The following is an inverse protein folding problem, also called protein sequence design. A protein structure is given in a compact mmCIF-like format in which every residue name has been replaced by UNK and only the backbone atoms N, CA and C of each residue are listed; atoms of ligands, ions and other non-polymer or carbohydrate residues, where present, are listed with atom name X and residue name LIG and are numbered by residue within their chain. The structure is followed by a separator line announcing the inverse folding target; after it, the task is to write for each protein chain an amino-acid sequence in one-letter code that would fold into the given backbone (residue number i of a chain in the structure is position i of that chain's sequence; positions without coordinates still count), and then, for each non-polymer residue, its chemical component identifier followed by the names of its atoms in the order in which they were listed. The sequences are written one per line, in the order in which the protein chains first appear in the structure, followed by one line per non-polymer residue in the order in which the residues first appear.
data_IF_901551224884
#
_entry.id   IF_901551224884
#
_cell.length_a   1.000
_cell.length_b   1.000
_cell.length_c   1.000
_cell.angle_alpha   90.00
_cell.angle_beta   90.00
_cell.angle_gamma   90.00
#
_symmetry.space_group_name_H-M   'P 1'
#
loop_
_entity.id
_entity.type
_entity.pdbx_description
1 polymer ?
#
# COMPACT_ATOMS: atom_id res chain seq x y z
N UNK A 1 -26.87 -8.43 -6.11
CA UNK A 1 -25.64 -8.88 -4.78
C UNK A 1 -24.90 -9.70 -6.07
N UNK A 2 -25.24 -10.77 -6.97
CA UNK A 2 -24.52 -11.67 -7.77
C UNK A 2 -24.12 -10.68 -8.87
N UNK A 3 -25.11 -9.83 -9.52
CA UNK A 3 -24.95 -9.41 -10.95
C UNK A 3 -23.47 -8.17 -10.37
N UNK A 4 -23.75 -7.89 -9.09
CA UNK A 4 -22.73 -6.75 -8.61
C UNK A 4 -21.12 -7.18 -8.27
N UNK A 5 -21.42 -8.65 -7.84
CA UNK A 5 -19.44 -9.45 -7.53
C UNK A 5 -19.61 -9.87 -8.91
N UNK A 6 -20.19 -10.29 -10.23
CA UNK A 6 -20.20 -10.39 -11.14
C UNK A 6 -19.27 -8.87 -12.46
N UNK A 7 -19.77 -8.04 -12.12
CA UNK A 7 -19.47 -6.81 -12.51
C UNK A 7 -18.07 -6.45 -11.55
N UNK A 8 -17.52 -6.81 -10.48
CA UNK A 8 -16.31 -6.30 -9.73
C UNK A 8 -15.18 -7.55 -10.08
N UNK A 9 -15.60 -8.60 -10.52
CA UNK A 9 -14.62 -9.75 -10.86
C UNK A 9 -14.44 -9.60 -12.32
N UNK A 10 -15.55 -8.95 -13.05
CA UNK A 10 -14.76 -8.95 -14.63
C UNK A 10 -14.08 -7.41 -14.46
N UNK A 11 -14.00 -6.72 -13.45
CA UNK A 11 -13.44 -5.36 -13.85
C UNK A 11 -12.42 -5.68 -12.75
N UNK A 12 -11.87 -6.30 -12.65
CA UNK A 12 -11.15 -6.82 -11.54
C UNK A 12 -9.88 -7.58 -12.50
N UNK A 13 -10.98 -8.56 -13.25
CA UNK A 13 -9.84 -9.25 -14.36
C UNK A 13 -9.50 -8.00 -15.25
N UNK A 14 -9.70 -7.40 -15.74
CA UNK A 14 -9.55 -6.00 -16.93
C UNK A 14 -8.48 -5.25 -16.67
N UNK A 15 -8.64 -4.88 -15.30
CA UNK A 15 -7.17 -3.73 -14.63
C UNK A 15 -6.04 -4.68 -14.62
N UNK A 16 -6.20 -6.03 -14.02
CA UNK A 16 -5.32 -6.43 -14.18
C UNK A 16 -4.51 -7.17 -15.64
N UNK A 17 -4.77 -7.08 -16.54
CA UNK A 17 -5.10 -7.71 -17.89
C UNK A 17 -3.83 -6.11 -18.20
N UNK A 18 -4.93 -4.95 -18.41
CA UNK A 18 -4.19 -3.56 -18.20
C UNK A 18 -3.14 -3.05 -17.68
N UNK A 19 -3.10 -3.64 -16.32
CA UNK A 19 -1.67 -3.20 -15.94
C UNK A 19 -0.65 -3.91 -15.72
N UNK A 20 -0.81 -5.49 -16.67
CA UNK A 20 0.37 -6.40 -16.89
C UNK A 20 0.85 -5.89 -18.46
N UNK A 21 0.22 -5.36 -19.43
CA UNK A 21 0.57 -4.37 -20.58
C UNK A 21 1.25 -3.37 -20.07
N UNK A 22 1.01 -2.69 -19.44
CA UNK A 22 1.27 -1.23 -18.92
C UNK A 22 2.64 -1.59 -18.30
N UNK A 23 3.03 -2.86 -17.51
CA UNK A 23 4.17 -3.05 -16.72
C UNK A 23 5.33 -2.95 -17.81
N UNK A 24 4.92 -4.45 -18.58
CA UNK A 24 5.61 -4.84 -19.24
C UNK A 24 6.25 -3.99 -20.42
N UNK A 25 5.17 -3.09 -20.94
CA UNK A 25 5.45 -2.30 -21.90
C UNK A 25 6.65 -0.81 -21.58
N UNK A 26 6.11 -0.55 -20.10
CA UNK A 26 6.94 0.39 -19.48
C UNK A 26 8.81 0.14 -19.33
N UNK A 27 8.65 -1.58 -18.97
CA UNK A 27 9.69 -1.76 -18.70
C UNK A 27 10.59 -2.09 -19.97
N UNK A 28 10.35 -2.28 -21.24
CA UNK A 28 10.39 -2.43 -22.31
C UNK A 28 11.24 -1.74 -23.40
N UNK A 29 10.72 -0.28 -22.43
CA UNK A 29 10.87 0.82 -23.64
C UNK A 29 12.30 1.36 -22.21
N UNK A 30 12.97 1.41 -21.10
CA UNK A 30 13.56 1.93 -20.61
C UNK A 30 14.59 1.48 -21.26
N UNK A 31 15.81 2.14 -21.19
CA UNK A 31 17.08 2.15 -22.21
C UNK A 31 17.35 1.15 -21.09
N UNK A 32 18.06 0.02 -21.76
CA UNK A 32 19.47 -0.57 -21.57
C UNK A 32 19.25 -2.52 -21.64
N UNK A 33 20.18 -3.33 -21.90
CA UNK A 33 19.77 -4.20 -22.21
C UNK A 33 20.28 -5.33 -20.82
N UNK A 34 19.73 -6.17 -20.33
CA UNK A 34 19.94 -6.85 -18.72
C UNK A 34 21.07 -7.59 -19.30
N UNK A 35 21.30 -8.62 -20.27
CA UNK A 35 22.84 -9.31 -20.99
C UNK A 35 24.06 -8.62 -20.85
N UNK A 36 23.61 -6.98 -21.08
CA UNK A 36 25.21 -5.85 -21.44
C UNK A 36 25.18 -5.53 -19.60
N UNK A 37 24.56 -5.30 -19.09
CA UNK A 37 24.73 -5.02 -18.08
C UNK A 37 25.13 -5.85 -16.58
N UNK A 38 24.71 -7.50 -17.21
CA UNK A 38 25.36 -8.35 -16.43
C UNK A 38 26.95 -8.92 -16.88
N UNK A 39 27.57 -8.57 -18.18
CA UNK A 39 28.56 -9.29 -18.84
C UNK A 39 29.72 -7.86 -18.55
N UNK A 40 28.87 -6.69 -18.61
CA UNK A 40 29.62 -4.82 -18.51
C UNK A 40 30.13 -4.70 -20.18
N UNK A 41 30.37 -3.29 -20.57
CA UNK A 41 30.58 -2.94 -21.31
C UNK A 41 31.58 -3.43 -22.39
N UNK A 42 32.91 -4.01 -21.93
CA UNK A 42 33.57 -4.58 -22.79
C UNK A 42 33.47 -6.13 -23.29
N UNK A 43 32.16 -6.83 -23.30
CA UNK A 43 31.48 -8.22 -23.53
C UNK A 43 32.27 -7.96 -24.87
N UNK A 44 32.63 -9.68 -25.09
CA UNK A 44 32.87 -9.97 -26.74
C UNK A 44 31.21 -10.13 -27.20
N UNK A 45 30.94 -10.00 -28.26
CA UNK A 45 29.44 -9.63 -28.78
C UNK A 45 29.00 -11.00 -28.80
N UNK A 46 29.63 -12.37 -29.08
CA UNK A 46 29.21 -13.47 -29.00
C UNK A 46 29.11 -14.37 -28.05
N UNK A 47 29.56 -13.73 -26.73
CA UNK A 47 29.24 -13.98 -25.88
C UNK A 47 27.69 -13.04 -25.29
N UNK A 48 27.87 -11.73 -25.76
CA UNK A 48 26.28 -11.25 -25.30
C UNK A 48 25.18 -11.91 -26.07
N UNK A 49 24.99 -12.37 -27.45
CA UNK A 49 24.33 -12.99 -27.88
C UNK A 49 23.93 -14.49 -27.46
N UNK A 50 25.06 -15.44 -26.64
CA UNK A 50 24.82 -16.64 -26.43
C UNK A 50 23.60 -16.03 -25.01
N UNK A 51 24.07 -15.54 -24.04
CA UNK A 51 23.15 -15.11 -22.98
C UNK A 51 22.24 -13.93 -23.43
N UNK A 52 22.19 -13.63 -24.37
CA UNK A 52 20.34 -13.19 -24.49
C UNK A 52 19.75 -14.04 -25.16
N UNK A 53 20.06 -15.22 -25.68
CA UNK A 53 19.28 -16.47 -26.28
C UNK A 53 19.04 -17.19 -24.76
N UNK A 54 20.42 -17.24 -24.10
CA UNK A 54 19.91 -18.39 -22.50
C UNK A 54 18.72 -17.45 -21.94
N UNK A 55 18.38 -15.92 -21.96
CA UNK A 55 17.52 -15.20 -21.11
C UNK A 55 16.70 -15.40 -22.04
N UNK A 56 16.66 -15.73 -22.97
CA UNK A 56 15.29 -15.70 -23.97
C UNK A 56 14.99 -14.56 -24.42
N UNK A 57 15.67 -13.10 -24.27
CA UNK A 57 15.46 -11.67 -24.75
C UNK A 57 16.30 -11.72 -26.61
N UNK A 58 16.29 -13.01 -27.32
CA UNK A 58 16.41 -13.05 -28.38
C UNK A 58 14.69 -13.07 -29.16
N UNK A 59 13.93 -13.32 -28.12
CA UNK A 59 12.14 -14.04 -29.16
C UNK A 59 11.64 -12.73 -28.69
N UNK A 60 10.62 -12.63 -30.06
CA UNK A 60 9.99 -11.48 -30.06
C UNK A 60 9.04 -10.38 -28.65
N UNK A 61 9.04 -9.73 -28.46
CA UNK A 61 8.01 -9.12 -27.52
C UNK A 61 6.83 -9.18 -26.99
N UNK A 62 5.91 -10.11 -28.16
CA UNK A 62 5.00 -10.60 -27.87
C UNK A 62 4.91 -11.94 -27.35
N UNK A 63 5.70 -12.64 -27.62
CA UNK A 63 5.46 -14.01 -27.09
C UNK A 63 6.75 -13.81 -25.70
N UNK A 64 7.48 -12.98 -25.35
CA UNK A 64 7.99 -12.93 -23.84
C UNK A 64 6.72 -12.64 -23.37
N UNK A 65 5.48 -11.24 -23.43
CA UNK A 65 4.75 -10.93 -23.20
C UNK A 65 3.72 -12.48 -22.50
N UNK A 66 3.82 -12.98 -23.30
CA UNK A 66 2.68 -14.46 -23.13
C UNK A 66 3.08 -15.12 -22.61
N UNK A 67 4.53 -15.73 -22.55
CA UNK A 67 4.90 -16.38 -21.83
C UNK A 67 5.07 -16.28 -20.43
N UNK A 68 5.50 -14.93 -20.01
CA UNK A 68 5.38 -14.25 -18.73
C UNK A 68 4.01 -14.51 -18.05
N UNK A 69 2.74 -13.91 -18.27
CA UNK A 69 1.52 -14.14 -18.19
C UNK A 69 1.12 -15.09 -18.00
N UNK A 70 1.34 -16.49 -18.54
CA UNK A 70 0.95 -17.20 -18.76
C UNK A 70 1.57 -17.89 -17.63
N UNK A 71 3.07 -17.65 -17.19
CA UNK A 71 3.59 -18.20 -16.25
C UNK A 71 3.30 -17.57 -14.99
N UNK A 72 2.58 -16.37 -14.84
CA UNK A 72 2.00 -15.58 -13.24
C UNK A 72 0.99 -16.43 -13.51
N UNK A 73 0.25 -16.89 -13.86
CA UNK A 73 -1.41 -17.73 -13.70
C UNK A 73 -1.14 -18.88 -13.68
N UNK A 74 0.08 -19.73 -13.27
CA UNK A 74 0.43 -20.90 -12.83
C UNK A 74 1.04 -21.03 -11.87
N UNK A 75 1.67 -19.89 -11.44
CA UNK A 75 2.50 -19.22 -9.86
C UNK A 75 3.76 -19.46 -10.65
N UNK A 76 4.25 -19.59 -11.80
CA UNK A 76 6.27 -19.77 -12.26
C UNK A 76 6.08 -18.19 -12.47
N UNK A 77 6.63 -17.43 -11.98
CA UNK A 77 7.36 -16.15 -11.94
C UNK A 77 8.22 -15.80 -12.61
N UNK A 78 8.88 -16.73 -12.98
CA UNK A 78 10.21 -16.83 -13.26
C UNK A 78 11.73 -17.14 -12.96
N UNK A 79 13.14 -16.61 -13.77
CA UNK A 79 13.86 -16.98 -12.76
C UNK A 79 15.10 -15.59 -13.11
N UNK A 80 15.25 -15.24 -11.72
CA UNK A 80 16.01 -13.96 -11.54
C UNK A 80 17.01 -13.98 -12.16
N UNK A 81 17.39 -13.17 -13.37
CA UNK A 81 18.46 -13.01 -14.34
C UNK A 81 20.17 -12.80 -13.22
N UNK A 82 19.50 -11.84 -12.22
CA UNK A 82 21.05 -12.04 -11.01
C UNK A 82 21.39 -12.63 -10.25
N UNK A 83 20.37 -13.17 -9.64
CA UNK A 83 20.38 -13.70 -8.74
C UNK A 83 19.86 -15.86 -8.80
N UNK A 84 19.76 -15.75 -9.99
CA UNK A 84 19.65 -17.30 -10.49
C UNK A 84 18.70 -18.22 -9.32
N UNK A 85 17.97 -17.48 -9.19
CA UNK A 85 16.82 -18.22 -8.15
C UNK A 85 15.54 -17.87 -8.45
N UNK A 86 14.63 -18.76 -8.24
CA UNK A 86 12.75 -18.58 -8.67
C UNK A 86 12.58 -17.27 -8.14
N UNK A 87 12.07 -16.38 -8.66
CA UNK A 87 11.47 -14.74 -8.69
C UNK A 87 10.00 -15.44 -7.58
N UNK A 88 9.65 -16.65 -7.49
CA UNK A 88 8.51 -16.70 -6.45
C UNK A 88 8.74 -16.89 -4.73
N UNK A 89 10.34 -17.79 -4.96
CA UNK A 89 11.18 -17.48 -3.44
C UNK A 89 10.96 -16.50 -2.86
N UNK A 90 11.89 -15.63 -3.60
CA UNK A 90 12.70 -14.09 -3.41
C UNK A 90 11.42 -13.54 -3.01
N UNK A 91 10.54 -13.62 -3.74
CA UNK A 91 9.07 -12.80 -2.84
C UNK A 91 8.20 -13.23 -2.13
N UNK A 92 8.12 -14.23 -1.79
CA UNK A 92 7.55 -15.03 -0.80
C UNK A 92 8.15 -14.66 0.46
N UNK A 93 9.76 -14.65 1.09
CA UNK A 93 10.32 -14.53 1.87
C UNK A 93 9.78 -12.83 2.21
N UNK A 94 10.13 -12.14 1.27
CA UNK A 94 10.00 -10.19 1.00
C UNK A 94 8.66 -9.78 1.81
N UNK A 95 7.42 -11.00 1.19
CA UNK A 95 6.13 -10.68 1.49
C UNK A 95 5.77 -10.80 3.14
N UNK A 96 6.49 -11.14 3.52
CA UNK A 96 6.49 -11.37 5.27
C UNK A 96 6.96 -10.19 5.95
N UNK A 97 7.55 -9.27 5.21
CA UNK A 97 8.00 -8.24 6.02
C UNK A 97 6.83 -7.07 5.46
N UNK A 98 6.77 -6.55 3.75
CA UNK A 98 6.35 -5.93 3.43
C UNK A 98 4.36 -5.62 3.55
N UNK A 99 3.78 -6.77 3.65
CA UNK A 99 3.02 -6.87 4.14
C UNK A 99 2.54 -6.66 5.49
N UNK A 100 3.43 -7.11 6.46
CA UNK A 100 3.14 -6.77 8.23
C UNK A 100 3.25 -5.56 8.25
N UNK A 101 4.12 -4.68 7.20
CA UNK A 101 4.57 -3.30 7.45
C UNK A 101 3.44 -2.10 7.15
N UNK A 102 2.42 -2.97 6.15
CA UNK A 102 1.75 -1.91 5.86
C UNK A 102 0.31 -2.78 6.42
N UNK A 103 0.23 -3.67 6.72
CA UNK A 103 -1.24 -3.39 7.78
C UNK A 103 -0.75 -3.02 9.38
N UNK A 104 0.31 -2.87 9.94
CA UNK A 104 0.76 -2.02 11.02
C UNK A 104 0.69 -0.79 10.36
N UNK A 105 0.75 -0.39 9.75
CA UNK A 105 1.26 0.84 9.26
C UNK A 105 -0.87 1.52 8.98
N UNK A 106 -1.26 0.97 8.70
CA UNK A 106 -2.89 0.95 8.41
C UNK A 106 -3.55 1.01 9.83
N UNK A 107 -3.07 -0.16 10.39
CA UNK A 107 -3.79 0.09 11.51
C UNK A 107 -3.55 1.18 12.98
N UNK A 108 -2.55 1.61 12.56
CA UNK A 108 -1.60 2.79 13.21
C UNK A 108 -2.28 4.03 13.17
N UNK A 109 -2.63 3.88 11.73
CA UNK A 109 -2.64 5.55 11.13
C UNK A 109 -4.64 5.33 11.25
N UNK A 110 -5.02 4.46 11.36
CA UNK A 110 -6.85 4.49 11.74
C UNK A 110 -6.68 5.04 13.01
N UNK A 111 -6.13 4.51 14.27
CA UNK A 111 -5.95 4.12 15.14
C UNK A 111 -5.86 5.23 15.90
N UNK A 112 -5.00 5.86 15.10
CA UNK A 112 -4.78 7.55 15.36
C UNK A 112 -5.88 8.66 14.81
N UNK A 113 -6.13 8.22 13.57
CA UNK A 113 -7.36 8.93 12.97
C UNK A 113 -8.81 9.50 13.16
N UNK A 114 -9.07 8.27 13.53
CA UNK A 114 -10.82 7.92 13.81
C UNK A 114 -10.57 9.38 15.35
N UNK A 115 -9.78 8.98 16.23
CA UNK A 115 -9.75 9.45 17.61
C UNK A 115 -9.72 10.95 17.42
N UNK A 116 -8.60 11.25 16.81
CA UNK A 116 -8.45 12.29 15.99
C UNK A 116 -9.21 13.70 15.44
N UNK A 117 -10.12 12.79 14.02
CA UNK A 117 -11.27 13.36 13.62
C UNK A 117 -12.43 13.40 14.20
N UNK A 118 -12.99 12.27 14.99
CA UNK A 118 -14.16 12.63 16.12
C UNK A 118 -13.66 13.74 16.82
N UNK A 119 -12.62 14.41 17.41
CA UNK A 119 -12.33 15.29 18.45
C UNK A 119 -12.41 16.82 17.78
N UNK A 120 -12.15 16.58 16.52
CA UNK A 120 -11.96 17.44 15.88
C UNK A 120 -13.35 18.38 15.26
N UNK A 121 -14.34 17.05 15.21
CA UNK A 121 -15.48 17.52 14.56
C UNK A 121 -16.54 17.93 15.57
N UNK A 122 -16.32 17.09 16.81
CA UNK A 122 -17.15 17.53 17.85
C UNK A 122 -16.61 18.88 18.55
N UNK A 123 -15.64 19.58 18.15
CA UNK A 123 -14.98 21.25 18.64
C UNK A 123 -15.44 21.84 17.49
N UNK A 124 -16.20 21.11 16.52
CA UNK A 124 -16.03 22.66 15.32
C UNK A 124 -15.84 23.93 15.49
N UNK A 125 -15.23 24.95 14.45
CA UNK A 125 -14.86 25.63 14.89
C UNK A 125 -14.19 26.50 16.17
N UNK A 126 -13.68 25.46 17.03
CA UNK A 126 -13.07 25.82 17.86
C UNK A 126 -12.10 26.23 17.94
N UNK A 127 -10.47 26.47 19.07
CA UNK A 127 -9.39 26.79 18.56
C UNK A 127 -8.36 25.17 18.49
N UNK A 128 -8.93 24.20 19.20
CA UNK A 128 -8.71 23.29 19.53
C UNK A 128 -9.08 22.06 17.74
N UNK A 129 -10.00 22.35 17.06
CA UNK A 129 -10.36 22.03 16.09
C UNK A 129 -9.53 23.25 14.53
N UNK A 130 -9.03 24.08 14.81
CA UNK A 130 -8.07 24.61 14.01
C UNK A 130 -6.96 23.75 14.28
N UNK A 131 -6.32 23.99 15.60
CA UNK A 131 -4.69 23.79 16.06
C UNK A 131 -4.58 21.97 15.08
N UNK A 132 -5.99 21.50 15.96
CA UNK A 132 -5.46 19.80 15.12
C UNK A 132 -5.49 19.88 13.88
N UNK A 133 -6.41 20.35 13.00
CA UNK A 133 -6.49 20.73 11.22
C UNK A 133 -5.00 20.91 10.77
N UNK A 134 -4.54 22.22 11.30
CA UNK A 134 -2.94 22.23 11.55
C UNK A 134 -1.78 21.59 11.64
N UNK A 135 -2.25 20.78 12.42
CA UNK A 135 -1.17 19.89 12.72
C UNK A 135 -0.99 18.58 11.59
N UNK A 136 -2.43 18.52 10.96
CA UNK A 136 -2.75 17.04 10.18
C UNK A 136 -2.66 17.97 8.74
N UNK A 137 -2.54 19.39 8.51
CA UNK A 137 -1.66 19.57 7.55
C UNK A 137 -0.19 19.71 6.99
N UNK A 138 0.29 19.67 8.56
CA UNK A 138 2.20 19.71 8.58
C UNK A 138 1.92 18.49 8.38
N UNK A 139 1.36 17.02 8.76
CA UNK A 139 1.46 15.62 8.51
C UNK A 139 1.49 15.20 7.32
N UNK A 140 0.89 16.30 6.49
CA UNK A 140 0.64 15.54 4.98
C UNK A 140 1.98 16.14 4.20
N UNK A 141 2.19 17.45 4.51
CA UNK A 141 3.10 18.45 4.04
C UNK A 141 4.65 17.61 4.21
N UNK A 142 4.81 17.06 4.77
CA UNK A 142 6.42 16.80 5.84
C UNK A 142 6.62 14.89 4.34
N UNK A 143 7.19 14.84 3.96
CA UNK A 143 8.12 13.81 3.15
C UNK A 143 8.19 12.68 3.67
N UNK A 144 7.57 11.49 3.45
CA UNK A 144 7.51 10.42 4.28
C UNK A 144 8.50 10.03 4.49
N UNK A 145 9.96 9.45 3.42
CA UNK A 145 11.45 9.38 4.13
C UNK A 145 12.30 10.35 4.58
N UNK A 146 11.83 11.94 4.33
CA UNK A 146 12.69 12.47 5.77
C UNK A 146 12.14 12.88 6.85
N UNK A 147 10.76 12.10 7.20
CA UNK A 147 10.36 12.11 8.40
C UNK A 147 11.11 10.80 8.99
N UNK A 148 10.83 9.63 7.91
CA UNK A 148 11.51 8.44 8.62
C UNK A 148 13.31 8.72 9.01
N UNK A 149 13.69 9.34 8.09
CA UNK A 149 15.15 9.93 8.77
C UNK A 149 15.54 10.13 9.76
N UNK A 150 14.70 11.10 10.55
CA UNK A 150 13.95 12.05 11.62
C UNK A 150 14.32 10.62 12.63
N UNK A 151 13.03 10.11 12.80
CA UNK A 151 12.87 9.03 13.35
C UNK A 151 13.97 8.00 13.89
N UNK A 152 14.21 7.95 12.52
CA UNK A 152 15.78 7.00 12.69
C UNK A 152 16.79 7.56 13.55
N UNK A 153 17.14 9.02 13.19
CA UNK A 153 18.29 10.19 13.63
C UNK A 153 17.55 10.20 15.45
N UNK A 154 16.25 10.29 15.98
CA UNK A 154 15.53 10.77 17.00
C UNK A 154 15.87 9.46 17.68
N UNK A 155 15.41 8.46 17.41
CA UNK A 155 14.90 7.45 18.18
C UNK A 155 16.18 6.21 18.57
N UNK A 156 16.59 5.52 17.41
CA UNK A 156 18.16 4.83 16.67
C UNK A 156 19.44 5.24 17.14
N UNK A 157 19.59 6.38 17.08
CA UNK A 157 20.66 7.45 17.38
C UNK A 157 20.92 7.91 18.35
N UNK A 158 20.30 9.05 18.47
CA UNK A 158 20.16 9.79 20.22
C UNK A 158 19.38 8.67 21.41
N UNK A 159 18.51 8.12 21.19
CA UNK A 159 17.44 7.70 22.48
C UNK A 159 17.94 6.49 22.53
N UNK A 160 17.91 5.81 21.31
CA UNK A 160 18.63 4.01 21.27
C UNK A 160 17.59 2.95 21.76
N UNK A 161 16.14 3.62 21.84
CA UNK A 161 15.21 2.88 21.85
C UNK A 161 14.99 1.57 20.91
N UNK A 162 15.28 1.79 19.53
CA UNK A 162 15.03 0.85 18.73
C UNK A 162 16.32 0.85 17.94
N UNK A 163 16.56 -0.08 16.65
CA UNK A 163 17.42 -0.34 15.70
C UNK A 163 17.41 0.94 14.82
N UNK A 164 18.29 1.33 14.30
CA UNK A 164 18.63 2.42 12.79
C UNK A 164 17.84 1.64 11.89
N UNK A 165 17.74 0.41 11.52
CA UNK A 165 17.50 -0.60 10.46
C UNK A 165 17.50 -2.22 10.81
N UNK A 166 16.66 -2.65 9.93
CA UNK A 166 17.27 -4.33 9.72
C UNK A 166 16.16 -4.68 9.77
N UNK A 167 15.62 -6.23 10.14
CA UNK A 167 14.79 -7.04 10.17
C UNK A 167 15.44 -7.73 10.95
N UNK A 168 15.26 -8.48 12.25
CA UNK A 168 15.73 -10.01 12.71
C UNK A 168 14.88 -11.14 12.39
N UNK A 169 13.79 -11.37 11.58
CA UNK A 169 13.37 -12.48 11.50
C UNK A 169 12.04 -12.29 12.44
N UNK A 170 10.87 -12.94 12.35
CA UNK A 170 9.78 -13.56 12.62
C UNK A 170 10.01 -14.75 13.59
N UNK A 171 11.50 -15.58 13.76
CA UNK A 171 11.83 -16.61 14.08
C UNK A 171 12.65 -16.04 15.81
N UNK A 172 12.96 -15.00 15.36
CA UNK A 172 13.51 -14.60 16.99
C UNK A 172 11.98 -13.95 18.04
N UNK A 173 11.06 -13.91 17.38
CA UNK A 173 10.18 -13.90 17.85
C UNK A 173 8.63 -12.33 17.59
N UNK A 174 8.02 -12.36 17.87
CA UNK A 174 7.08 -11.55 17.06
C UNK A 174 7.28 -10.20 17.64
N UNK A 175 7.48 -9.81 18.94
CA UNK A 175 7.38 -9.15 19.42
C UNK A 175 9.08 -8.23 19.04
N UNK A 176 9.69 -9.07 19.16
CA UNK A 176 11.12 -8.18 18.25
C UNK A 176 10.70 -7.87 16.75
N UNK A 177 10.05 -8.23 15.91
CA UNK A 177 10.04 -8.26 14.54
C UNK A 177 8.85 -7.33 14.73
N UNK A 178 7.61 -6.79 15.55
CA UNK A 178 6.93 -5.91 15.20
C UNK A 178 7.57 -4.82 16.09
N UNK A 179 8.34 -4.68 16.73
CA UNK A 179 9.39 -3.78 16.97
C UNK A 179 10.58 -2.94 15.76
N UNK A 180 10.84 -4.11 15.28
CA UNK A 180 11.76 -3.75 14.45
C UNK A 180 10.85 -2.96 13.33
N UNK A 181 9.94 -3.16 12.89
CA UNK A 181 8.64 -2.41 12.30
C UNK A 181 8.00 -1.13 12.88
N UNK A 182 8.23 -0.77 13.87
CA UNK A 182 7.44 0.15 14.73
C UNK A 182 7.56 1.69 14.25
N UNK A 183 9.05 1.95 13.84
CA UNK A 183 9.89 3.49 13.23
C UNK A 183 9.28 3.41 12.00
N UNK A 184 9.29 2.31 10.70
CA UNK A 184 8.86 2.18 9.31
C UNK A 184 7.44 2.30 9.30
N UNK A 185 6.84 1.81 10.32
CA UNK A 185 4.90 1.65 10.39
C UNK A 185 4.79 3.27 11.08
N UNK A 186 5.52 3.87 11.98
CA UNK A 186 5.01 5.40 12.49
C UNK A 186 5.37 6.22 10.85
N UNK A 187 6.47 6.23 10.32
CA UNK A 187 6.81 6.63 9.26
C UNK A 187 5.69 6.74 7.78
N UNK A 188 5.23 6.01 7.59
CA UNK A 188 3.85 5.40 6.50
C UNK A 188 2.64 6.15 7.25
N UNK A 189 2.54 5.46 8.59
CA UNK A 189 1.24 6.42 8.99
C UNK A 189 0.83 7.69 9.37
N UNK A 190 1.88 8.22 9.11
CA UNK A 190 1.08 9.64 10.13
C UNK A 190 0.65 10.65 8.94
N UNK A 191 1.26 10.44 7.69
CA UNK A 191 0.38 11.70 6.83
C UNK A 191 -0.76 10.40 6.57
N UNK A 192 -1.21 9.37 6.13
CA UNK A 192 -2.38 8.73 6.17
C UNK A 192 -3.11 8.78 6.92
N UNK A 193 -2.92 9.18 8.74
CA UNK A 193 -3.51 9.18 9.57
C UNK A 193 -3.97 10.45 8.99
N UNK A 194 -3.05 11.40 8.81
CA UNK A 194 -3.62 13.29 8.88
C UNK A 194 -4.46 13.49 7.91
N UNK A 195 -4.69 12.34 6.73
CA UNK A 195 -5.59 12.69 5.59
C UNK A 195 -6.57 11.77 6.28
N UNK A 196 -6.90 10.73 7.07
CA UNK A 196 -8.15 10.16 7.09
C UNK A 196 -8.74 10.94 8.50
N UNK A 197 -8.13 11.22 9.32
CA UNK A 197 -8.51 12.31 10.23
C UNK A 197 -9.47 13.34 9.83
N UNK A 198 -8.67 14.34 8.71
CA UNK A 198 -9.93 15.19 7.83
C UNK A 198 -10.84 14.38 7.08
N UNK A 199 -10.95 13.76 6.54
CA UNK A 199 -11.70 13.01 6.18
C UNK A 199 -12.94 12.64 7.09
N UNK A 200 -12.79 11.80 8.50
CA UNK A 200 -13.43 11.44 9.50
C UNK A 200 -14.48 12.83 9.88
N UNK A 201 -13.46 13.69 10.18
CA UNK A 201 -13.97 14.71 10.50
C UNK A 201 -14.83 15.94 9.83
N UNK A 202 -14.80 15.57 8.45
CA UNK A 202 -15.35 16.15 7.53
C UNK A 202 -16.73 15.19 7.18
N UNK A 203 -16.50 13.99 7.10
CA UNK A 203 -17.86 12.84 7.47
C UNK A 203 -18.95 13.10 8.63
N UNK A 204 -18.04 13.12 9.77
CA UNK A 204 -19.13 13.67 10.72
C UNK A 204 -19.44 14.91 10.72
N UNK A 205 -18.77 15.78 10.46
CA UNK A 205 -19.64 17.35 10.50
C UNK A 205 -21.33 16.75 9.36
N UNK A 206 -20.67 16.73 8.17
CA UNK A 206 -21.75 16.35 7.35
C UNK A 206 -22.56 15.53 7.58
N UNK A 207 -22.56 14.11 8.22
CA UNK A 207 -23.19 13.46 9.49
C UNK A 207 -24.18 13.99 10.34
N UNK A 208 -23.68 14.87 11.02
CA UNK A 208 -24.27 15.87 12.43
C UNK A 208 -25.39 16.79 12.03
N UNK A 209 -25.55 16.95 10.50
CA UNK A 209 -26.18 17.95 10.03
C UNK A 209 -27.39 17.56 8.91
N UNK A 210 -27.32 16.13 9.24
CA UNK A 210 -28.93 15.37 8.93
C UNK A 210 -29.82 15.36 9.30
N UNK A 211 -31.05 15.60 8.97
CA UNK A 211 -32.48 15.82 9.87
C UNK A 211 -32.74 14.64 10.46
N UNK A 212 -32.28 13.17 10.21
CA UNK A 212 -32.07 12.07 11.79
C UNK A 212 -31.35 12.41 12.69
N UNK A 213 -30.26 13.56 12.43
CA UNK A 213 -29.66 13.22 13.84
C UNK A 213 -30.89 14.65 14.49
N UNK A 214 -31.68 15.64 14.00
CA UNK A 214 -31.76 16.85 14.48
C UNK A 214 -33.60 15.87 15.18
N UNK A 215 -34.08 15.09 14.11
CA UNK A 215 -35.27 14.51 14.96
C UNK A 215 -34.64 13.15 16.26
N UNK A 216 -33.43 12.71 16.08
CA UNK A 216 -33.24 12.10 17.68
C UNK A 216 -32.79 13.31 18.55
N UNK A 217 -32.41 14.47 18.28
CA UNK A 217 -32.29 15.14 19.53
C UNK A 217 -33.84 16.29 19.80
N UNK A 218 -34.71 16.38 18.85
CA UNK A 218 -35.72 16.21 19.29
C UNK A 218 -36.58 15.40 19.93
N UNK A 219 -36.50 14.11 20.03
CA UNK A 219 -36.30 13.03 21.23
C UNK A 219 -35.82 12.63 22.44
N UNK A 220 -35.51 13.76 22.99
CA UNK A 220 -34.54 13.94 23.90
C UNK A 220 -33.28 13.63 23.77
N UNK A 221 -32.42 13.25 23.19
CA UNK A 221 -30.86 13.17 22.95
C UNK A 221 -29.73 14.02 23.08
N UNK A 222 -29.04 14.35 24.07
CA UNK A 222 -28.01 15.18 24.21
C UNK A 222 -27.36 15.20 22.73
N UNK A 223 -26.07 16.13 22.42
CA UNK A 223 -25.48 16.74 21.38
C UNK A 223 -24.14 15.40 21.04
N UNK A 224 -24.22 15.09 22.55
CA UNK A 224 -22.64 13.43 22.46
C UNK A 224 -23.38 12.65 22.31
N UNK A 225 -24.78 12.17 22.50
CA UNK A 225 -25.57 10.82 22.65
C UNK A 225 -25.99 11.12 20.93
N UNK A 226 -26.14 11.94 20.83
CA UNK A 226 -26.59 12.06 19.33
C UNK A 226 -25.30 11.48 18.16
N UNK A 227 -24.12 12.44 18.15
CA UNK A 227 -22.95 11.77 17.70
C UNK A 227 -22.04 10.73 18.32
N UNK A 228 -22.11 9.90 19.88
CA UNK A 228 -21.72 8.63 19.43
C UNK A 228 -22.84 7.89 18.71
N UNK A 229 -24.24 7.52 19.18
CA UNK A 229 -24.87 6.30 18.87
C UNK A 229 -25.41 6.23 17.24
N UNK A 230 -25.37 7.89 16.67
CA UNK A 230 -25.74 7.74 15.20
C UNK A 230 -24.59 8.54 14.44
N UNK A 231 -23.80 9.22 14.86
CA UNK A 231 -23.28 10.19 13.97
C UNK A 231 -21.89 9.50 13.30
N UNK A 232 -21.06 9.03 14.34
CA UNK A 232 -19.87 7.85 14.14
C UNK A 232 -20.20 7.09 13.42
N UNK A 233 -21.51 6.27 13.78
CA UNK A 233 -21.58 4.98 12.39
C UNK A 233 -22.10 5.28 11.38
N UNK A 234 -22.48 6.66 11.11
CA UNK A 234 -22.96 6.68 9.52
C UNK A 234 -21.83 7.24 9.24
N UNK A 235 -21.06 8.12 9.70
CA UNK A 235 -20.05 8.93 9.03
C UNK A 235 -18.66 8.02 8.86
N UNK A 236 -18.46 6.57 9.25
CA UNK A 236 -17.46 5.70 8.92
C UNK A 236 -17.78 4.61 7.86
N UNK A 237 -18.82 4.70 7.47
CA UNK A 237 -18.85 4.19 5.61
C UNK A 237 -18.20 5.11 4.89
N UNK A 238 -18.23 6.18 4.38
CA UNK A 238 -17.19 6.98 3.77
C UNK A 238 -15.37 6.67 3.98
N UNK A 239 -15.12 6.81 5.59
CA UNK A 239 -14.01 6.45 5.88
C UNK A 239 -13.89 5.16 5.68
N UNK A 240 -14.17 4.08 5.83
CA UNK A 240 -13.61 2.70 4.95
C UNK A 240 -13.45 3.06 4.10
N UNK A 241 -14.10 3.57 2.68
CA UNK A 241 -13.55 3.61 1.45
C UNK A 241 -12.21 4.22 1.64
N UNK A 242 -11.74 5.24 2.33
CA UNK A 242 -10.18 5.67 2.03
C UNK A 242 -9.70 5.00 3.01
N UNK A 243 -9.83 4.38 4.04
CA UNK A 243 -9.23 3.09 4.61
C UNK A 243 -8.77 1.99 3.67
N UNK A 244 -9.92 1.92 2.38
CA UNK A 244 -9.28 0.28 1.32
C UNK A 244 -7.95 1.57 0.79
N UNK A 245 -8.58 2.24 0.13
CA UNK A 245 -7.48 3.58 -0.37
C UNK A 245 -6.29 3.11 -0.05
N UNK A 246 -6.29 3.86 1.45
CA UNK A 246 -4.86 4.36 1.90
C UNK A 246 -4.08 2.82 1.59
N UNK A 247 -4.26 1.58 2.00
CA UNK A 247 -3.44 0.25 2.01
C UNK A 247 -2.98 0.47 0.28
N UNK A 248 -3.21 0.78 -0.50
CA UNK A 248 -2.61 1.08 -2.07
C UNK A 248 -1.45 1.89 -1.63
N UNK A 249 -1.67 3.24 -1.18
CA UNK A 249 -0.87 4.17 -0.73
C UNK A 249 0.05 3.79 0.04
N UNK A 250 -0.04 3.44 0.96
CA UNK A 250 1.28 2.38 2.28
C UNK A 250 1.52 1.07 1.57
N UNK A 251 1.26 0.48 0.44
CA UNK A 251 2.49 -0.63 -0.71
C UNK A 251 3.40 0.08 -0.95
N UNK A 252 2.28 1.10 -2.14
CA UNK A 252 4.08 2.44 -2.50
C UNK A 252 4.95 2.57 -2.02
N UNK A 253 3.97 3.37 -0.82
CA UNK A 253 5.23 4.13 0.34
C UNK A 253 6.23 3.23 1.16
N UNK A 254 5.43 2.00 1.09
CA UNK A 254 6.82 0.88 1.59
C UNK A 254 7.99 0.39 0.81
N UNK A 255 7.82 0.87 -0.46
CA UNK A 255 9.22 0.75 -0.99
C UNK A 255 10.10 1.72 -1.09
N UNK A 256 9.71 2.85 -0.21
CA UNK A 256 11.74 4.24 -0.17
C UNK A 256 11.06 3.89 1.22
N UNK A 257 10.14 3.68 2.46
CA UNK A 257 10.68 3.14 3.60
C UNK A 257 11.20 1.89 3.79
N UNK A 258 11.36 1.07 3.21
CA UNK A 258 11.92 -0.22 3.49
C UNK A 258 13.58 -0.35 3.61
N UNK A 259 13.79 1.07 2.04
CA UNK A 259 15.55 1.41 1.59
C UNK A 259 15.46 2.33 2.88
N UNK A 260 14.86 3.05 3.14
CA UNK A 260 15.74 3.88 4.55
C UNK A 260 15.71 3.18 5.97
N UNK A 261 15.07 2.02 6.13
CA UNK A 261 15.42 1.44 7.29
C UNK A 261 15.76 -0.09 6.84
N UNK A 262 16.52 -0.15 5.24
CA UNK A 262 17.35 -1.47 5.11
C UNK A 262 16.18 -2.95 5.50
N UNK A 263 15.00 -2.83 5.85
CA UNK A 263 13.80 -4.20 5.20
C UNK A 263 14.11 -4.78 4.25
N UNK A 264 14.16 -6.10 4.59
CA UNK A 264 14.05 -6.90 3.85
C UNK A 264 12.42 -7.11 2.67
N UNK A 265 12.17 -6.12 2.12
CA UNK A 265 10.83 -6.50 2.12
C UNK A 265 10.80 -6.21 0.43
N UNK A 266 9.66 -6.42 -0.25
CA UNK A 266 9.53 -6.28 -2.01
C UNK A 266 9.72 -5.03 -2.47
N UNK A 267 9.94 -3.58 -1.73
CA UNK A 267 9.92 -2.35 -2.47
C UNK A 267 11.43 -2.13 -2.17
N UNK A 268 12.39 -3.09 -1.04
CA UNK A 268 13.81 -2.79 -1.34
C UNK A 268 14.55 -3.96 -2.80
N UNK A 269 13.63 -4.99 -2.90
CA UNK A 269 14.01 -5.85 -4.02
C UNK A 269 13.26 -5.15 -4.96
N UNK A 270 12.60 -4.64 -5.46
CA UNK A 270 12.38 -3.65 -6.98
C UNK A 270 13.78 -2.93 -6.72
N UNK A 271 13.92 -2.25 -5.71
CA UNK A 271 14.85 -0.73 -6.02
C UNK A 271 16.12 -1.51 -6.61
N UNK A 272 16.70 -2.95 -5.99
CA UNK A 272 17.66 -3.46 -5.93
C UNK A 272 17.69 -3.85 -7.68
N UNK A 273 16.54 -4.61 -7.47
CA UNK A 273 16.45 -5.24 -9.23
C UNK A 273 16.17 -4.02 -10.59
N UNK A 274 15.87 -3.07 -10.26
CA UNK A 274 15.94 -2.48 -11.51
C UNK A 274 17.41 -1.53 -11.55
N UNK A 275 18.16 -1.27 -10.44
CA UNK A 275 19.63 -0.83 -10.25
C UNK A 275 20.66 -2.37 -11.27
N UNK A 276 19.83 -3.58 -11.16
CA UNK A 276 20.51 -4.59 -11.66
C UNK A 276 19.93 -4.95 -12.66
N UNK A 277 19.18 -4.46 -13.53
CA UNK A 277 18.33 -4.62 -14.59
C UNK A 277 18.05 -5.80 -14.53
N UNK A 278 17.36 -6.03 -13.72
CA UNK A 278 16.46 -7.73 -13.45
C UNK A 278 15.44 -7.63 -13.82
N UNK A 279 14.96 -7.45 -15.13
CA UNK A 279 13.36 -7.01 -15.45
C UNK A 279 12.57 -8.30 -15.38
N UNK A 280 12.48 -9.55 -15.10
CA UNK A 280 11.75 -9.98 -14.74
C UNK A 280 11.56 -10.15 -13.59
N UNK A 281 12.09 -9.98 -12.12
CA UNK A 281 11.98 -9.74 -11.06
C UNK A 281 11.00 -8.30 -11.00
N UNK A 282 11.45 -7.66 -11.17
CA UNK A 282 11.14 -6.30 -11.67
C UNK A 282 9.08 -5.99 -12.02
N UNK A 283 9.13 -6.91 -13.46
CA UNK A 283 7.65 -7.49 -13.43
C UNK A 283 6.80 -7.94 -12.58
N UNK A 284 7.38 -9.04 -12.49
CA UNK A 284 6.75 -9.71 -11.20
C UNK A 284 6.17 -9.45 -9.54
N UNK A 285 7.50 -8.60 -9.39
CA UNK A 285 7.00 -7.45 -7.78
C UNK A 285 6.03 -6.38 -8.05
N UNK A 286 6.06 -5.72 -9.30
CA UNK A 286 4.98 -5.01 -9.63
C UNK A 286 3.20 -5.34 -9.55
N UNK A 287 3.90 -5.92 -10.61
CA UNK A 287 2.37 -7.34 -10.73
C UNK A 287 1.49 -7.82 -9.83
N UNK A 288 2.93 -8.48 -8.88
CA UNK A 288 2.15 -8.64 -7.51
C UNK A 288 1.54 -7.78 -6.45
N UNK A 289 2.00 -6.63 -6.62
CA UNK A 289 1.86 -5.74 -5.69
C UNK A 289 0.57 -4.76 -6.30
N UNK A 290 0.43 -4.56 -7.81
CA UNK A 290 -1.06 -4.53 -8.15
C UNK A 290 -2.03 -5.62 -7.96
N UNK A 291 -1.76 -6.88 -8.05
CA UNK A 291 -2.71 -7.87 -7.59
C UNK A 291 -3.09 -7.64 -6.30
N UNK A 292 -2.27 -7.30 -5.23
CA UNK A 292 -2.88 -6.87 -3.62
C UNK A 292 -3.44 -5.85 -4.08
N UNK A 293 -3.00 -4.80 -3.92
CA UNK A 293 -4.00 -3.32 -4.43
C UNK A 293 -5.28 -3.92 -4.57
N UNK A 294 -5.52 -4.26 -6.07
CA UNK A 294 -6.84 -4.46 -6.86
C UNK A 294 -7.87 -5.82 -5.77
N UNK A 295 -6.90 -6.78 -4.84
CA UNK A 295 -7.51 -7.92 -3.93
C UNK A 295 -8.46 -6.88 -2.89
N UNK A 296 -7.55 -6.12 -2.24
CA UNK A 296 -7.54 -5.09 -1.20
C UNK A 296 -8.91 -4.43 -1.42
N UNK A 297 -8.95 -3.71 -2.89
CA UNK A 297 -9.73 -2.59 -2.90
C UNK A 297 -11.15 -3.53 -3.44
N UNK A 298 -10.79 -4.77 -3.91
CA UNK A 298 -12.19 -5.64 -4.19
C UNK A 298 -13.47 -6.08 -2.85
N UNK A 299 -11.87 -6.65 -2.01
CA UNK A 299 -12.52 -6.54 -0.45
C UNK A 299 -13.33 -5.57 -0.06
N UNK A 300 -12.69 -4.53 0.09
CA UNK A 300 -13.26 -3.45 0.32
C UNK A 300 -14.75 -2.89 -0.25
N UNK A 301 -14.61 -3.04 -1.73
CA UNK A 301 -15.83 -2.88 -2.46
C UNK A 301 -16.94 -3.83 -2.00
N UNK A 302 -16.67 -5.24 -1.60
CA UNK A 302 -17.47 -6.25 -0.94
C UNK A 302 -17.98 -5.42 0.38
N UNK A 303 -17.41 -5.13 1.31
CA UNK A 303 -17.30 -4.96 2.68
C UNK A 303 -18.39 -3.89 2.53
N UNK A 304 -18.26 -2.75 1.54
CA UNK A 304 -18.64 -2.09 1.49
C UNK A 304 -20.62 -1.76 1.56
N UNK A 305 -20.76 -3.28 0.40
CA UNK A 305 -22.12 -3.48 -0.19
C UNK A 305 -22.46 -3.95 1.24
N UNK A 306 -21.88 -4.41 2.49
CA UNK A 306 -22.06 -5.54 3.34
C UNK A 306 -22.75 -4.27 4.29
N UNK A 307 -22.15 -3.09 4.55
CA UNK A 307 -22.17 -2.20 5.69
C UNK A 307 -23.09 -1.24 5.18
N UNK A 308 -23.20 -0.81 3.95
CA UNK A 308 -24.62 0.29 3.40
C UNK A 308 -25.55 -0.67 3.34
N UNK A 309 -26.53 -0.71 3.81
CA UNK A 309 -28.13 -1.35 3.12
C UNK A 309 -28.50 -0.54 2.47
N UNK A 310 -28.15 0.71 1.60
CA UNK A 310 -29.03 1.52 0.98
C UNK A 310 -28.43 1.10 -0.53
N UNK A 311 -27.32 0.02 -0.99
CA UNK A 311 -26.72 -0.09 -1.92
C UNK A 311 -27.34 -1.13 -1.96
N UNK A 312 -27.99 -1.97 -1.06
CA UNK A 312 -28.56 -3.09 -1.66
C UNK A 312 -29.85 -2.75 -2.70
N UNK A 313 -30.81 -1.57 -2.21
CA UNK A 313 -31.67 -1.21 -3.30
C UNK A 313 -31.57 -0.63 -4.24
N UNK A 314 -30.46 -0.11 -4.63
CA UNK A 314 -30.08 0.50 -5.82
C UNK A 314 -29.15 -0.19 -6.88
N UNK A 315 -28.84 -1.36 -6.70
CA UNK A 315 -28.83 -2.44 -7.29
C UNK A 315 -29.68 -3.74 -8.00
N UNK A 316 -30.80 -3.89 -6.93
CA UNK A 316 -32.09 -3.96 -7.48
C UNK A 316 -32.69 -3.49 -8.83
#
# INVERSE_FOLDING_TARGET
MFEYFVRRVITLFFTLVIASIVIFISLEIIPGDPASYMLGINAQEDTLLALKKELGLDKPKVERYLVWVKGMLIGDFGISYTYRSPVIEMVSERLWVSLPLAIYALILSTLIALPVGIYAAANRGKVSDLSVMGITQIGIAIPNFWFAMLLVYLFAIILRWFSAGGFPGWETGLLFGLKSLTLPAIALALPQASILARVMRSALIDTLNEDFIKTARAKGLSYNQALVNHGIRNALIPVLTIIGLQFSFLMAGAIIIENVFFLPGLGRLIFQSIAQRDIIVVESVIMLLVFSVVVVTFIVDIAYVIVDPRLRSSIL
#
